data_IF_838828432613
#
_entry.id   IF_838828432613
#
_cell.length_a   1.000
_cell.length_b   1.000
_cell.length_c   1.000
_cell.angle_alpha   90.00
_cell.angle_beta   90.00
_cell.angle_gamma   90.00
#
_symmetry.space_group_name_H-M   'P 1'
#
loop_
_entity.id
_entity.type
_entity.pdbx_description
1 polymer ?
#
# COMPACT_ATOMS: atom_id res chain seq x y z
N UNK A 1 24.97 12.78 21.75
CA UNK A 1 23.77 11.59 21.72
C UNK A 1 24.34 10.22 22.24
N UNK A 2 23.51 9.35 22.99
CA UNK A 2 23.96 8.40 23.85
C UNK A 2 24.59 7.51 22.37
N UNK A 3 26.10 6.68 22.63
CA UNK A 3 26.38 5.58 21.88
C UNK A 3 25.05 4.19 21.82
N UNK A 4 24.47 4.05 21.13
CA UNK A 4 23.45 3.23 20.58
C UNK A 4 24.53 1.63 19.74
N UNK A 5 24.40 0.67 20.51
CA UNK A 5 24.73 -0.12 19.39
C UNK A 5 23.25 -1.41 19.63
N UNK A 6 22.84 -1.32 18.07
CA UNK A 6 21.98 -1.79 17.85
C UNK A 6 22.09 -2.72 16.62
N UNK A 7 21.55 -4.03 17.08
CA UNK A 7 21.23 -5.41 15.72
C UNK A 7 20.53 -5.03 14.67
N UNK A 8 21.07 -5.26 13.36
CA UNK A 8 20.14 -5.38 12.76
C UNK A 8 19.17 -6.12 12.74
N UNK A 9 17.68 -5.88 12.03
CA UNK A 9 16.54 -7.04 11.97
C UNK A 9 16.29 -8.04 10.96
N UNK A 10 17.35 -8.22 10.15
CA UNK A 10 17.92 -9.33 9.32
C UNK A 10 17.58 -10.48 9.73
N UNK A 11 17.04 -11.50 9.46
CA UNK A 11 17.11 -12.96 10.04
C UNK A 11 18.37 -13.69 10.34
N UNK A 12 18.54 -14.15 11.29
CA UNK A 12 19.49 -14.31 11.79
C UNK A 12 19.53 -15.48 11.78
N UNK A 13 20.92 -16.31 11.92
CA UNK A 13 21.17 -17.52 12.58
C UNK A 13 20.22 -17.86 13.58
N UNK A 14 19.40 -18.85 13.95
CA UNK A 14 18.56 -19.16 15.60
C UNK A 14 19.55 -20.00 15.91
N UNK A 15 20.76 -20.42 16.05
CA UNK A 15 21.76 -20.63 17.02
C UNK A 15 22.69 -19.53 17.68
N UNK A 16 22.19 -18.49 16.84
CA UNK A 16 23.01 -17.11 17.81
C UNK A 16 22.25 -16.70 18.62
N UNK A 17 23.65 -16.68 19.85
CA UNK A 17 22.63 -16.61 21.75
C UNK A 17 21.70 -15.07 21.62
N UNK A 18 20.76 -14.96 21.65
CA UNK A 18 19.80 -13.70 21.65
C UNK A 18 19.10 -13.21 20.36
N UNK A 19 19.25 -14.43 19.32
CA UNK A 19 17.90 -14.68 18.18
C UNK A 19 16.65 -14.67 18.63
N UNK A 20 16.14 -13.93 18.01
CA UNK A 20 14.31 -13.70 17.79
C UNK A 20 14.21 -14.64 16.69
N UNK A 21 13.09 -15.73 17.22
CA UNK A 21 12.84 -16.18 15.74
C UNK A 21 12.08 -15.48 14.47
N UNK A 22 12.61 -15.50 13.82
CA UNK A 22 12.07 -15.04 12.31
C UNK A 22 10.90 -14.91 11.87
N UNK A 23 10.09 -13.91 11.47
CA UNK A 23 8.51 -13.35 11.29
C UNK A 23 8.46 -14.15 10.12
N UNK A 24 7.96 -15.56 10.15
CA UNK A 24 7.22 -16.64 9.10
C UNK A 24 7.21 -15.64 7.23
N UNK A 25 6.63 -14.56 7.53
CA UNK A 25 6.59 -13.61 6.60
C UNK A 25 7.33 -13.39 5.80
N UNK A 26 8.61 -12.52 6.73
CA UNK A 26 9.63 -12.06 6.01
C UNK A 26 10.86 -13.08 5.53
N UNK A 27 10.39 -14.44 6.72
CA UNK A 27 11.19 -15.33 6.12
C UNK A 27 11.12 -16.29 4.53
N UNK A 28 9.79 -16.34 4.34
CA UNK A 28 9.20 -17.11 3.78
C UNK A 28 8.17 -16.90 3.20
N UNK A 29 7.67 -15.56 3.14
CA UNK A 29 6.64 -15.28 2.80
C UNK A 29 5.97 -15.68 1.07
N UNK A 30 4.70 -15.85 0.91
CA UNK A 30 4.47 -16.25 -0.56
C UNK A 30 4.18 -14.61 -0.92
N UNK A 31 5.10 -14.65 -2.04
CA UNK A 31 4.89 -13.22 -3.01
C UNK A 31 3.30 -13.36 -3.67
N UNK A 32 2.41 -12.43 -3.58
CA UNK A 32 1.32 -12.58 -4.26
C UNK A 32 1.05 -10.92 -4.82
N UNK A 33 0.67 -11.03 -6.20
CA UNK A 33 0.59 -10.01 -7.16
C UNK A 33 -1.28 -10.06 -7.45
N UNK A 34 -1.60 -8.98 -7.26
CA UNK A 34 -3.16 -8.58 -7.51
C UNK A 34 -3.22 -7.29 -8.50
N UNK A 35 -3.12 -7.82 -9.46
CA UNK A 35 -3.09 -6.52 -11.07
C UNK A 35 -4.75 -6.29 -11.41
N UNK A 36 -5.01 -5.16 -11.51
CA UNK A 36 -6.45 -4.51 -12.31
C UNK A 36 -6.53 -3.41 -12.58
N UNK A 37 -7.72 -2.86 -13.29
CA UNK A 37 -8.16 -1.64 -13.28
C UNK A 37 -9.56 -1.09 -13.21
N UNK A 38 -9.56 0.00 -12.42
CA UNK A 38 -10.47 0.90 -12.38
C UNK A 38 -11.16 1.72 -13.11
N UNK A 39 -11.99 2.03 -14.00
CA UNK A 39 -12.40 3.06 -14.69
C UNK A 39 -13.36 4.22 -14.11
N UNK A 40 -13.05 5.23 -14.39
CA UNK A 40 -14.11 6.56 -14.22
C UNK A 40 -14.67 6.92 -15.18
N UNK A 41 -16.25 7.61 -15.23
CA UNK A 41 -17.09 8.31 -16.08
C UNK A 41 -16.53 9.50 -16.12
N UNK A 42 -16.58 10.49 -16.92
CA UNK A 42 -16.61 12.09 -16.98
C UNK A 42 -17.70 12.54 -16.10
N UNK A 43 -18.66 12.13 -15.77
CA UNK A 43 -19.51 12.80 -14.79
C UNK A 43 -19.81 11.85 -13.77
N UNK A 44 -18.16 11.35 -13.35
CA UNK A 44 -18.69 10.99 -11.53
C UNK A 44 -18.04 11.96 -10.85
N UNK A 45 -18.76 11.81 -9.63
CA UNK A 45 -18.92 13.35 -8.93
C UNK A 45 -17.54 12.52 -7.67
N UNK A 46 -17.49 14.05 -6.78
CA UNK A 46 -17.08 13.77 -5.81
C UNK A 46 -17.85 12.92 -4.24
N UNK A 47 -16.95 12.02 -4.13
CA UNK A 47 -17.57 11.08 -3.18
C UNK A 47 -17.32 9.82 -3.55
N UNK A 48 -17.01 9.37 -5.02
CA UNK A 48 -16.64 8.33 -5.47
C UNK A 48 -16.01 7.11 -5.41
N UNK A 49 -16.17 5.69 -5.03
CA UNK A 49 -15.62 5.18 -4.07
C UNK A 49 -15.14 3.77 -5.66
N UNK A 50 -13.88 3.32 -5.24
CA UNK A 50 -13.76 2.39 -6.14
C UNK A 50 -13.28 0.94 -5.75
N UNK A 51 -13.21 -0.16 -5.30
CA UNK A 51 -12.45 -1.05 -5.25
C UNK A 51 -11.08 -1.59 -5.51
N UNK A 52 -10.54 -1.62 -5.23
CA UNK A 52 -9.19 -1.96 -5.85
C UNK A 52 -8.59 -3.20 -5.05
N UNK A 53 -8.47 -3.78 -3.85
CA UNK A 53 -8.19 -5.12 -3.21
C UNK A 53 -8.65 -5.10 -2.28
N UNK A 54 -8.54 -6.50 -1.46
CA UNK A 54 -8.57 -6.81 -0.57
C UNK A 54 -7.26 -7.81 0.16
N UNK A 55 -6.52 -7.13 0.88
CA UNK A 55 -5.51 -7.79 1.53
C UNK A 55 -5.37 -8.20 3.04
N UNK A 56 -5.22 -9.68 3.13
CA UNK A 56 -5.07 -10.14 4.80
C UNK A 56 -4.22 -8.81 5.21
N UNK A 57 -4.67 -8.40 6.82
CA UNK A 57 -4.39 -7.42 7.46
C UNK A 57 -2.86 -7.71 7.89
N UNK A 58 -2.39 -8.68 7.82
CA UNK A 58 -1.36 -9.15 8.30
C UNK A 58 -0.49 -9.25 7.06
N UNK A 59 -0.45 -9.30 5.75
CA UNK A 59 0.80 -9.31 5.00
C UNK A 59 1.21 -8.02 4.58
N UNK A 60 2.48 -8.24 4.59
CA UNK A 60 3.49 -7.28 3.83
C UNK A 60 3.69 -6.22 2.91
N UNK A 61 3.24 -5.29 3.00
CA UNK A 61 2.84 -4.22 1.51
C UNK A 61 4.18 -4.78 0.85
N UNK A 62 4.71 -5.24 -0.30
CA UNK A 62 5.72 -5.06 -1.10
C UNK A 62 5.84 -3.42 -2.07
N UNK A 63 7.00 -3.16 -2.38
CA UNK A 63 7.74 -2.16 -3.12
C UNK A 63 7.01 -2.23 -4.58
N UNK A 64 6.89 -3.00 -5.14
CA UNK A 64 6.13 -3.59 -6.48
C UNK A 64 4.75 -2.92 -6.40
N UNK A 65 4.07 -2.84 -5.59
CA UNK A 65 3.18 -1.76 -5.92
C UNK A 65 2.89 -0.82 -6.24
N UNK A 66 1.97 -0.57 -7.56
CA UNK A 66 2.29 0.85 -8.15
C UNK A 66 0.53 0.70 -8.92
N UNK A 67 0.69 1.94 -9.07
CA UNK A 67 -0.74 2.56 -9.57
C UNK A 67 -0.40 3.57 -10.80
N UNK A 68 -1.22 2.91 -12.19
CA UNK A 68 -0.89 4.33 -13.34
C UNK A 68 -1.75 5.19 -13.13
N UNK A 69 -1.64 6.36 -12.95
CA UNK A 69 -2.42 7.32 -12.92
C UNK A 69 -2.57 8.18 -13.88
N UNK A 70 -1.68 7.88 -15.25
CA UNK A 70 -1.68 8.67 -16.01
C UNK A 70 -3.33 9.09 -16.94
N UNK A 71 -3.94 8.28 -17.27
CA UNK A 71 -5.25 7.63 -17.27
C UNK A 71 -5.93 8.31 -17.01
N UNK A 72 -6.01 8.90 -15.50
CA UNK A 72 -7.14 8.70 -14.25
C UNK A 72 -7.61 9.76 -14.69
N UNK A 73 -9.11 9.86 -13.83
CA UNK A 73 -10.03 11.05 -15.05
C UNK A 73 -10.01 12.00 -13.65
N UNK A 74 -9.69 12.15 -12.69
CA UNK A 74 -9.94 12.97 -11.64
C UNK A 74 -8.50 13.33 -11.50
N UNK A 75 -8.13 14.73 -10.69
CA UNK A 75 -7.00 15.81 -10.60
C UNK A 75 -6.32 15.09 -9.45
N UNK A 76 -6.74 14.51 -8.39
CA UNK A 76 -6.06 14.20 -7.11
C UNK A 76 -5.82 12.06 -7.12
N UNK A 77 -4.98 11.92 -6.95
CA UNK A 77 -4.84 10.65 -6.47
C UNK A 77 -4.91 10.12 -4.74
N UNK A 78 -6.56 9.82 -4.32
CA UNK A 78 -6.83 9.38 -3.35
C UNK A 78 -7.31 7.88 -3.22
N UNK A 79 -5.91 6.87 -2.28
CA UNK A 79 -6.02 5.31 -1.94
C UNK A 79 -5.74 5.72 -0.49
N UNK A 80 -6.46 4.96 0.01
CA UNK A 80 -6.56 4.75 2.05
C UNK A 80 -7.72 3.24 1.82
N UNK A 81 -8.34 3.05 3.02
CA UNK A 81 -9.22 2.75 3.67
C UNK A 81 -10.92 3.25 2.92
N UNK A 82 -11.77 2.18 2.98
CA UNK A 82 -12.93 3.14 2.88
C UNK A 82 -13.48 3.89 3.81
N UNK A 83 -12.96 3.87 4.97
CA UNK A 83 -12.95 5.16 6.21
C UNK A 83 -12.22 6.14 6.05
N UNK A 84 -10.80 5.54 5.60
CA UNK A 84 -9.32 6.65 6.20
C UNK A 84 -8.69 6.80 4.08
N UNK A 85 -9.27 7.76 3.83
CA UNK A 85 -9.24 7.87 2.08
C UNK A 85 -7.82 7.95 1.69
N UNK A 86 -7.31 8.91 2.27
CA UNK A 86 -5.60 9.39 1.92
C UNK A 86 -4.54 8.88 2.89
N UNK A 87 -5.13 7.79 3.76
CA UNK A 87 -4.12 6.65 4.77
C UNK A 87 -2.92 5.82 3.92
N UNK A 88 -3.56 5.97 2.56
CA UNK A 88 -1.95 5.44 1.41
C UNK A 88 -1.21 6.18 0.70
N UNK A 89 -1.82 6.94 0.32
CA UNK A 89 -1.41 7.94 -1.24
C UNK A 89 -2.77 9.54 -0.69
N UNK A 90 -2.08 10.22 -0.87
CA UNK A 90 -2.65 11.37 -1.13
C UNK A 90 -1.70 12.50 -1.82
N UNK A 91 -2.03 12.49 -3.87
CA UNK A 91 -1.28 13.67 -4.13
C UNK A 91 -1.74 14.13 -5.43
N UNK A 92 -1.41 15.46 -5.42
CA UNK A 92 -1.80 15.53 -6.97
C UNK A 92 -1.40 14.81 -8.08
N UNK A 93 -2.21 14.36 -9.39
CA UNK A 93 -1.86 13.87 -10.46
C UNK A 93 -0.50 14.44 -11.28
N UNK A 94 -0.50 15.55 -11.33
CA UNK A 94 0.42 16.71 -12.14
C UNK A 94 2.16 15.81 -11.85
N UNK A 95 2.43 15.52 -10.13
CA UNK A 95 3.65 14.76 -10.28
C UNK A 95 4.28 13.82 -10.68
N UNK A 96 3.37 12.23 -11.30
CA UNK A 96 4.02 11.35 -11.85
C UNK A 96 3.04 10.80 -12.53
N UNK A 97 3.16 9.98 -13.45
CA UNK A 97 2.19 8.81 -14.15
C UNK A 97 1.88 7.09 -13.40
N UNK A 98 3.53 6.92 -12.82
CA UNK A 98 2.95 5.83 -12.05
C UNK A 98 3.42 6.33 -10.88
N UNK A 99 2.69 5.97 -9.53
CA UNK A 99 2.67 6.47 -8.03
C UNK A 99 2.86 4.75 -7.39
N UNK A 100 4.42 5.11 -6.75
CA UNK A 100 4.56 3.78 -5.51
C UNK A 100 4.49 4.06 -4.29
N UNK A 101 3.43 3.82 -3.44
CA UNK A 101 3.13 3.79 -2.13
C UNK A 101 4.54 3.64 -1.26
N UNK A 102 5.25 2.48 -1.66
CA UNK A 102 6.56 2.00 -0.95
C UNK A 102 7.06 1.91 -2.01
N UNK A 103 8.50 2.35 -1.36
CA UNK A 103 9.72 2.51 -2.45
C UNK A 103 11.01 1.88 -1.48
N UNK A 104 11.87 1.19 -1.97
CA UNK A 104 13.04 0.20 -1.54
C UNK A 104 13.32 0.96 -0.43
N UNK A 105 13.30 0.71 1.07
CA UNK A 105 14.70 1.59 1.68
C UNK A 105 13.67 2.83 2.39
N UNK A 106 13.03 3.10 1.63
CA UNK A 106 11.69 4.09 2.58
C UNK A 106 10.99 3.77 3.49
N UNK A 107 10.54 4.97 4.72
CA UNK A 107 10.15 4.74 6.31
C UNK A 107 9.19 3.22 6.36
N UNK A 108 8.06 2.90 5.10
CA UNK A 108 7.33 1.92 4.65
C UNK A 108 7.59 0.53 4.24
N UNK A 109 8.61 0.65 3.73
CA UNK A 109 9.58 -0.91 3.46
C UNK A 109 9.36 -1.82 4.55
N UNK A 110 9.40 -3.10 4.22
CA UNK A 110 8.75 -4.18 5.00
C UNK A 110 8.16 -3.87 6.58
N UNK A 111 6.88 -3.13 5.83
CA UNK A 111 6.06 -3.50 7.23
C UNK A 111 4.66 -3.58 6.58
N UNK A 112 3.69 -4.71 7.54
CA UNK A 112 2.32 -4.76 7.26
C UNK A 112 1.47 -3.49 7.21
N UNK A 113 0.25 -4.00 5.79
CA UNK A 113 -0.37 -2.90 5.21
C UNK A 113 -1.08 -1.67 6.76
N UNK A 114 -1.70 -2.34 7.84
CA UNK A 114 -2.33 -1.77 8.89
C UNK A 114 -0.92 -0.88 8.79
N UNK A 115 0.02 -1.13 9.20
CA UNK A 115 1.38 -0.57 9.71
C UNK A 115 1.65 0.58 8.57
N UNK A 116 1.51 0.15 7.48
CA UNK A 116 1.91 1.52 6.21
C UNK A 116 0.32 2.19 6.20
N UNK A 117 -0.63 2.04 6.68
CA UNK A 117 -1.91 2.75 6.35
C UNK A 117 -1.95 3.65 7.82
N UNK A 118 -1.08 3.27 9.25
CA UNK A 118 -0.86 4.43 10.42
C UNK A 118 -2.07 4.10 11.14
N UNK A 119 -2.82 2.32 10.98
CA UNK A 119 -3.43 2.07 11.98
C UNK A 119 -3.11 1.84 13.35
N UNK A 120 -3.41 2.05 14.24
CA UNK A 120 -2.89 1.96 15.70
C UNK A 120 -2.46 0.59 16.11
N UNK A 121 -3.43 -0.84 15.27
CA UNK A 121 -3.25 -2.15 15.75
C UNK A 121 -3.66 -2.88 14.36
N UNK A 122 -3.50 -3.68 14.45
CA UNK A 122 -3.58 -4.90 13.67
C UNK A 122 -5.21 -5.28 13.63
N UNK A 123 -5.98 -4.26 12.48
CA UNK A 123 -7.57 -4.92 12.70
C UNK A 123 -8.00 -6.47 12.69
N UNK A 124 -7.22 -7.34 11.96
CA UNK A 124 -7.47 -8.66 11.92
C UNK A 124 -8.32 -8.86 10.57
N UNK A 125 -8.52 -9.98 10.22
CA UNK A 125 -8.62 -10.30 8.53
C UNK A 125 -8.94 -9.56 7.71
N UNK A 126 -9.39 -8.51 6.42
CA UNK A 126 -8.89 -8.33 5.29
C UNK A 126 -8.72 -6.69 5.66
N UNK A 127 -7.99 -5.78 5.08
CA UNK A 127 -8.00 -4.65 4.62
C UNK A 127 -8.35 -4.18 3.49
N UNK A 128 -9.40 -3.42 3.31
CA UNK A 128 -9.80 -3.07 1.94
C UNK A 128 -9.33 -1.89 0.98
N UNK A 129 -8.62 -1.87 0.06
CA UNK A 129 -7.80 -0.77 -0.20
C UNK A 129 -9.19 -0.22 -1.62
N UNK A 130 -9.04 0.87 -1.63
CA UNK A 130 -10.25 2.27 -2.44
C UNK A 130 -9.08 3.32 -2.91
N UNK A 131 -10.06 3.54 -3.96
CA UNK A 131 -9.53 4.71 -4.62
C UNK A 131 -10.60 5.72 -4.26
N UNK A 132 -10.20 7.05 -3.46
CA UNK A 132 -11.07 8.44 -3.84
C UNK A 132 -11.62 9.12 -4.64
N UNK A 133 -12.66 10.08 -4.71
CA UNK A 133 -12.61 11.23 -5.27
C UNK A 133 -13.08 12.26 -4.32
N UNK A 134 -12.24 13.00 -4.35
CA UNK A 134 -12.15 14.24 -3.47
C UNK A 134 -13.19 15.42 -4.16
N UNK A 135 -12.72 15.30 -5.60
CA UNK A 135 -13.64 16.52 -6.13
C UNK A 135 -14.03 15.59 -7.83
N UNK A 136 -14.91 16.47 -8.35
CA UNK A 136 -15.31 16.06 -9.63
C UNK A 136 -14.70 15.50 -10.60
N UNK A 137 -14.83 14.26 -11.29
CA UNK A 137 -13.94 14.28 -12.65
C UNK A 137 -13.72 15.20 -13.73
N UNK A 138 -12.63 15.37 -14.02
CA UNK A 138 -11.82 16.53 -15.20
C UNK A 138 -12.21 15.50 -16.61
N UNK A 139 -12.74 14.29 -16.54
CA UNK A 139 -12.97 13.85 -17.72
C UNK A 139 -12.96 11.81 -17.29
N UNK A 140 -13.36 11.33 -18.20
CA UNK A 140 -13.18 9.69 -17.97
C UNK A 140 -11.80 9.64 -18.45
N UNK A 141 -11.81 8.14 -17.54
CA UNK A 141 -10.44 7.64 -17.40
C UNK A 141 -10.26 6.10 -16.63
N UNK A 142 -8.88 5.88 -16.64
CA UNK A 142 -8.68 3.99 -16.04
C UNK A 142 -7.54 4.57 -15.33
N UNK A 143 -7.55 3.97 -14.36
CA UNK A 143 -5.93 3.59 -13.19
C UNK A 143 -6.30 1.96 -13.29
N UNK A 144 -5.22 1.62 -14.07
CA UNK A 144 -4.31 0.43 -13.75
C UNK A 144 -3.64 0.31 -12.89
N UNK A 145 -3.72 -0.63 -12.08
CA UNK A 145 -2.77 -1.08 -11.19
C UNK A 145 -1.93 -2.38 -10.67
N UNK A 146 -1.68 -2.86 -9.66
CA UNK A 146 -0.45 -3.33 -9.43
C UNK A 146 -0.16 -3.63 -7.70
N UNK A 147 -1.05 -4.69 -6.81
CA UNK A 147 -0.86 -4.72 -5.60
C UNK A 147 -0.18 -5.76 -5.17
N UNK A 148 1.26 -5.81 -4.78
CA UNK A 148 2.33 -6.71 -4.58
C UNK A 148 2.35 -6.98 -2.77
N UNK A 149 2.08 -8.11 -2.27
CA UNK A 149 2.05 -8.65 -0.69
C UNK A 149 3.07 -9.59 -0.63
N UNK A 150 3.24 -9.91 0.43
CA UNK A 150 3.83 -11.41 1.32
C UNK A 150 3.03 -11.14 2.23
N UNK A 151 2.16 -12.70 1.54
CA UNK A 151 1.49 -13.39 2.67
C UNK A 151 2.01 -14.47 3.53
N UNK A 152 1.76 -15.06 4.26
CA UNK A 152 2.09 -15.96 5.12
C UNK A 152 1.84 -17.51 4.46
#
# INVERSE_FOLDING_TARGET
>A
MPVTNKTSNLIHDPMTPGSVPADPQKARGRLIVATGTVENAADDLSGSKFHLASIPSTALLHEDTAFDVENWGFAQIVIGTESDTDALIDQTKATENIVTPVAFGDASHGLMIWEVLGLASDPGGNVELWAHAEADATGAGALPFRVAYLAP
#
